data_IF_232331873202
#
_entry.id   IF_232331873202
#
_cell.length_a   1.000
_cell.length_b   1.000
_cell.length_c   1.000
_cell.angle_alpha   90.00
_cell.angle_beta   90.00
_cell.angle_gamma   90.00
#
_symmetry.space_group_name_H-M   'P 1'
#
loop_
_entity.id
_entity.type
_entity.pdbx_description
1 polymer ?
#
# COMPACT_ATOMS: atom_id res chain seq x y z
N UNK A 1 1.98 -23.63 -15.10
CA UNK A 1 0.89 -23.39 -15.28
C UNK A 1 0.06 -24.49 -13.97
N UNK A 2 -0.39 -24.23 -13.11
CA UNK A 2 -1.22 -25.25 -12.59
C UNK A 2 -2.12 -25.71 -13.07
N UNK A 3 -2.46 -27.17 -13.20
CA UNK A 3 -3.45 -27.51 -13.66
C UNK A 3 -4.91 -27.67 -12.95
N UNK A 4 -6.17 -27.47 -13.91
CA UNK A 4 -7.23 -27.96 -12.72
C UNK A 4 -7.29 -29.15 -11.75
N UNK A 5 -6.68 -30.06 -12.12
CA UNK A 5 -5.83 -30.80 -11.10
C UNK A 5 -5.19 -30.61 -9.77
N UNK A 6 -4.28 -29.90 -9.81
CA UNK A 6 -3.74 -29.21 -8.90
C UNK A 6 -4.28 -28.14 -7.95
N UNK A 7 -5.39 -27.36 -9.14
CA UNK A 7 -5.59 -26.20 -8.29
C UNK A 7 -6.99 -27.06 -7.23
N UNK A 8 -8.01 -28.23 -7.90
CA UNK A 8 -8.76 -29.09 -7.27
C UNK A 8 -8.02 -29.79 -5.73
N UNK A 9 -6.68 -30.26 -6.24
CA UNK A 9 -6.32 -31.10 -5.02
C UNK A 9 -5.70 -29.80 -3.78
N UNK A 10 -5.16 -28.79 -4.64
CA UNK A 10 -4.72 -27.64 -3.66
C UNK A 10 -5.98 -27.37 -2.55
N UNK A 11 -7.07 -27.36 -3.31
CA UNK A 11 -8.60 -26.96 -2.37
C UNK A 11 -8.69 -28.28 -1.71
N UNK A 12 -8.20 -29.22 -1.43
CA UNK A 12 -8.07 -30.29 -0.87
C UNK A 12 -9.06 -31.42 -1.29
N UNK A 13 -9.29 -31.68 -2.42
CA UNK A 13 -9.98 -32.68 -3.30
C UNK A 13 -8.98 -33.79 -3.39
N UNK A 14 -9.74 -34.94 -3.07
CA UNK A 14 -8.71 -36.17 -3.54
C UNK A 14 -7.93 -36.47 -4.91
N UNK A 15 -6.62 -36.65 -5.10
CA UNK A 15 -6.09 -36.32 -6.76
C UNK A 15 -6.64 -37.62 -7.56
N UNK A 16 -7.07 -38.75 -7.15
CA UNK A 16 -7.51 -39.82 -8.03
C UNK A 16 -8.93 -39.17 -8.30
N UNK A 17 -9.76 -38.93 -7.00
CA UNK A 17 -10.83 -38.65 -7.70
C UNK A 17 -11.23 -37.12 -8.71
N UNK A 18 -10.30 -36.23 -8.24
CA UNK A 18 -10.21 -35.18 -9.37
C UNK A 18 -9.67 -35.97 -10.93
N UNK A 19 -8.99 -36.60 -10.72
CA UNK A 19 -8.34 -36.85 -12.10
C UNK A 19 -9.43 -38.16 -12.76
N UNK A 20 -10.24 -39.05 -12.21
CA UNK A 20 -11.60 -39.40 -12.54
C UNK A 20 -12.76 -38.51 -13.01
N UNK A 21 -13.09 -37.42 -12.35
CA UNK A 21 -13.60 -36.11 -12.60
C UNK A 21 -13.53 -35.37 -13.98
N UNK A 22 -11.97 -35.02 -13.93
CA UNK A 22 -11.18 -34.38 -14.88
C UNK A 22 -11.78 -35.50 -16.23
N UNK A 23 -11.35 -36.58 -16.30
CA UNK A 23 -12.24 -37.30 -17.46
C UNK A 23 -13.28 -37.86 -17.88
N UNK A 24 -14.45 -37.71 -17.16
CA UNK A 24 -15.33 -37.97 -17.37
C UNK A 24 -16.16 -36.43 -17.52
N UNK A 25 -16.00 -35.27 -17.06
CA UNK A 25 -16.47 -33.52 -17.98
C UNK A 25 -15.56 -34.05 -18.85
N UNK A 26 -14.96 -34.80 -19.65
CA UNK A 26 -14.37 -34.43 -20.53
C UNK A 26 -12.94 -32.92 -21.01
N UNK A 27 -11.87 -33.41 -19.96
CA UNK A 27 -11.11 -32.16 -19.39
C UNK A 27 -11.64 -31.03 -19.34
N UNK A 28 -12.87 -30.48 -18.88
CA UNK A 28 -13.43 -29.30 -18.84
C UNK A 28 -13.06 -28.62 -18.14
N UNK A 29 -13.60 -27.16 -18.02
CA UNK A 29 -13.17 -25.91 -16.90
C UNK A 29 -13.54 -26.60 -15.37
N UNK A 30 -12.85 -26.04 -14.53
CA UNK A 30 -12.51 -25.98 -12.64
C UNK A 30 -14.11 -26.44 -12.93
N UNK A 31 -14.71 -25.58 -13.05
CA UNK A 31 -16.26 -25.63 -12.15
C UNK A 31 -16.86 -26.51 -12.75
N UNK A 32 -16.78 -27.19 -13.89
CA UNK A 32 -17.50 -27.95 -14.15
C UNK A 32 -16.87 -29.62 -13.50
N UNK A 33 -15.75 -29.61 -13.40
CA UNK A 33 -15.17 -31.04 -12.61
C UNK A 33 -15.52 -30.75 -11.30
N UNK A 34 -15.54 -29.72 -10.76
CA UNK A 34 -16.12 -29.33 -9.39
C UNK A 34 -17.29 -29.54 -9.05
N UNK A 35 -18.37 -29.24 -9.72
CA UNK A 35 -20.01 -29.49 -10.04
C UNK A 35 -20.56 -31.20 -10.26
N UNK A 36 -19.45 -31.58 -10.73
CA UNK A 36 -19.67 -33.23 -10.90
C UNK A 36 -18.80 -33.76 -10.19
N UNK A 37 -18.18 -33.14 -8.96
CA UNK A 37 -17.11 -33.85 -7.60
C UNK A 37 -18.09 -33.87 -6.55
N UNK A 38 -19.01 -32.47 -6.37
CA UNK A 38 -19.54 -32.16 -5.43
C UNK A 38 -21.14 -32.61 -5.79
N UNK A 39 -21.58 -33.55 -6.70
CA UNK A 39 -22.73 -34.15 -7.25
C UNK A 39 -22.35 -35.51 -6.88
N UNK A 40 -21.51 -36.02 -7.34
CA UNK A 40 -20.85 -37.28 -6.95
C UNK A 40 -20.69 -37.59 -5.56
N UNK A 41 -19.99 -37.04 -4.48
CA UNK A 41 -19.73 -36.57 -3.62
C UNK A 41 -20.43 -37.65 -2.24
N UNK A 42 -19.81 -39.00 -2.07
CA UNK A 42 -20.37 -40.66 -1.68
C UNK A 42 -20.22 -41.56 -2.49
N UNK A 43 -19.67 -41.46 -3.84
CA UNK A 43 -19.71 -42.74 -4.60
C UNK A 43 -18.56 -42.79 -4.71
N UNK A 44 -18.03 -44.69 -4.71
CA UNK A 44 -16.36 -44.95 -4.30
C UNK A 44 -16.63 -45.06 -6.21
N UNK A 45 -15.02 -44.58 -6.17
CA UNK A 45 -14.37 -44.32 -7.51
C UNK A 45 -14.19 -45.48 -7.97
N UNK A 46 -14.55 -46.22 -9.12
CA UNK A 46 -13.70 -47.72 -9.18
C UNK A 46 -12.34 -47.50 -9.22
N UNK A 47 -11.21 -48.54 -8.84
CA UNK A 47 -9.80 -48.29 -9.23
C UNK A 47 -9.61 -48.30 -10.81
N UNK A 48 -8.33 -48.22 -10.75
CA UNK A 48 -8.35 -48.05 -12.40
C UNK A 48 -7.61 -48.71 -13.23
N UNK A 49 -7.98 -49.59 -13.43
CA UNK A 49 -8.08 -51.14 -13.84
C UNK A 49 -9.38 -51.69 -14.67
N UNK A 50 -10.49 -51.33 -14.18
CA UNK A 50 -12.10 -51.70 -14.66
C UNK A 50 -12.56 -50.36 -15.63
N UNK A 51 -11.76 -49.72 -16.58
CA UNK A 51 -12.45 -48.47 -17.78
C UNK A 51 -12.22 -49.55 -18.98
N UNK A 52 -13.29 -50.76 -18.99
CA UNK A 52 -13.45 -51.09 -20.23
C UNK A 52 -14.81 -51.38 -19.57
N UNK A 53 -16.11 -50.96 -20.12
CA UNK A 53 -17.74 -51.22 -20.88
C UNK A 53 -18.24 -51.82 -18.72
N UNK A 54 -19.01 -50.17 -18.56
CA UNK A 54 -20.27 -50.46 -18.34
C UNK A 54 -21.12 -49.38 -18.58
N UNK A 55 -21.85 -49.43 -19.54
CA UNK A 55 -23.43 -48.21 -19.68
C UNK A 55 -24.07 -50.08 -19.71
N UNK A 56 -25.20 -49.77 -18.98
CA UNK A 56 -26.40 -50.29 -18.41
C UNK A 56 -26.48 -51.72 -18.18
N UNK A 57 -27.35 -52.08 -17.00
CA UNK A 57 -27.92 -52.99 -16.29
C UNK A 57 -27.74 -54.50 -16.23
N UNK A 58 -27.96 -55.37 -15.05
CA UNK A 58 -28.99 -55.96 -14.36
C UNK A 58 -28.13 -57.65 -14.92
N UNK A 59 -28.29 -58.61 -13.69
CA UNK A 59 -28.19 -60.29 -13.54
C UNK A 59 -26.76 -60.66 -13.67
N UNK A 60 -26.92 -61.45 -12.36
CA UNK A 60 -26.27 -63.07 -11.98
C UNK A 60 -25.02 -63.05 -12.04
N UNK A 61 -24.01 -63.38 -11.42
CA UNK A 61 -23.67 -64.53 -10.76
C UNK A 61 -21.87 -65.41 -11.11
N UNK A 62 -21.13 -65.64 -10.22
CA UNK A 62 -20.19 -66.38 -10.35
C UNK A 62 -19.07 -66.31 -11.35
N UNK A 63 -17.55 -66.81 -11.23
CA UNK A 63 -16.83 -67.62 -10.08
C UNK A 63 -15.43 -66.89 -10.07
N UNK A 64 -14.59 -66.62 -9.03
CA UNK A 64 -13.04 -66.85 -9.29
C UNK A 64 -12.29 -66.93 -10.16
N UNK A 65 -11.17 -65.78 -10.03
CA UNK A 65 -9.75 -66.81 -9.30
C UNK A 65 -8.73 -65.90 -9.10
N UNK A 66 -7.83 -65.79 -7.64
CA UNK A 66 -6.62 -65.61 -7.96
C UNK A 66 -6.04 -65.29 -8.65
N UNK A 67 -5.46 -64.09 -8.20
CA UNK A 67 -3.65 -64.09 -7.50
C UNK A 67 -2.83 -62.72 -7.81
N UNK A 68 -2.78 -62.22 -6.59
CA UNK A 68 -1.17 -61.02 -6.29
C UNK A 68 -0.97 -61.26 -5.33
N UNK A 69 0.14 -62.59 -4.61
CA UNK A 69 1.05 -62.12 -3.30
C UNK A 69 1.89 -61.49 -3.30
N UNK A 70 2.08 -60.40 -2.82
CA UNK A 70 2.92 -60.27 -1.64
C UNK A 70 4.39 -59.31 -2.18
N UNK A 71 5.31 -58.35 -1.53
CA UNK A 71 6.17 -58.32 -0.82
C UNK A 71 6.62 -56.77 -0.83
N UNK A 72 7.27 -56.25 0.31
CA UNK A 72 6.98 -54.64 0.60
C UNK A 72 6.88 -54.64 1.89
N UNK A 73 7.18 -55.13 3.22
CA UNK A 73 7.94 -54.30 4.62
C UNK A 73 7.30 -53.77 5.04
N UNK A 74 6.00 -54.06 5.55
CA UNK A 74 5.23 -53.14 6.41
C UNK A 74 5.50 -53.77 7.76
N UNK A 75 6.65 -53.19 8.47
CA UNK A 75 6.74 -52.60 9.82
C UNK A 75 5.40 -52.50 10.37
N UNK A 76 4.41 -53.05 10.99
CA UNK A 76 2.96 -52.32 11.00
C UNK A 76 2.90 -51.44 12.28
N UNK A 77 3.02 -50.10 11.89
CA UNK A 77 2.16 -49.18 12.58
C UNK A 77 1.10 -49.95 13.31
N UNK A 78 1.38 -50.27 14.53
CA UNK A 78 -0.23 -51.03 15.27
C UNK A 78 -0.99 -50.39 15.36
N UNK A 79 -2.75 -51.26 14.80
CA UNK A 79 -3.38 -50.08 14.35
C UNK A 79 -3.77 -49.46 15.20
N UNK A 80 -3.54 -49.28 16.70
CA UNK A 80 -3.41 -48.28 18.06
C UNK A 80 -2.70 -46.72 17.25
N UNK A 81 -1.58 -47.50 17.07
CA UNK A 81 -0.64 -46.18 16.60
C UNK A 81 -1.28 -45.14 15.47
N UNK A 82 -1.99 -46.07 14.50
CA UNK A 82 -2.59 -45.35 13.33
C UNK A 82 -3.59 -44.48 13.84
N UNK A 83 -4.50 -45.20 14.47
CA UNK A 83 -5.70 -44.64 15.26
C UNK A 83 -5.52 -42.73 15.71
N UNK A 84 -4.47 -43.15 16.69
CA UNK A 84 -3.67 -42.20 17.47
C UNK A 84 -3.17 -40.81 16.55
N UNK A 85 -2.46 -41.16 15.45
CA UNK A 85 -2.20 -40.37 14.57
C UNK A 85 -3.59 -40.02 13.59
N UNK A 86 -4.29 -40.67 13.25
CA UNK A 86 -5.75 -39.91 12.78
C UNK A 86 -5.89 -39.20 13.69
N UNK A 87 -6.43 -39.20 15.21
CA UNK A 87 -7.11 -38.59 15.92
C UNK A 87 -6.57 -37.29 16.19
N UNK A 88 -5.32 -37.31 16.11
CA UNK A 88 -4.11 -35.77 16.29
C UNK A 88 -4.48 -35.39 14.94
N UNK A 89 -4.40 -35.94 14.00
CA UNK A 89 -4.38 -35.20 12.17
C UNK A 89 -5.95 -34.56 12.28
N UNK A 90 -7.10 -34.88 12.79
CA UNK A 90 -8.53 -34.71 13.02
C UNK A 90 -8.60 -33.32 14.08
N UNK A 91 -8.25 -33.28 15.39
CA UNK A 91 -7.68 -32.70 16.08
C UNK A 91 -7.28 -31.49 15.29
N UNK A 92 -5.91 -31.23 14.93
CA UNK A 92 -5.51 -30.00 13.95
C UNK A 92 -5.83 -29.55 13.17
N UNK A 93 -6.88 -30.05 12.49
CA UNK A 93 -7.71 -29.84 11.37
C UNK A 93 -8.28 -28.61 11.97
N UNK A 94 -8.97 -29.43 12.81
CA UNK A 94 -10.37 -29.06 13.49
C UNK A 94 -9.63 -27.49 14.09
N UNK A 95 -8.77 -27.43 15.03
CA UNK A 95 -7.51 -26.41 15.11
C UNK A 95 -7.57 -25.20 14.32
N UNK A 96 -6.96 -25.65 13.26
CA UNK A 96 -6.66 -24.83 11.93
C UNK A 96 -8.05 -24.28 11.60
N UNK A 97 -9.10 -25.40 11.10
CA UNK A 97 -10.08 -24.18 10.86
C UNK A 97 -11.03 -23.05 11.69
N UNK A 98 -10.76 -23.48 13.06
CA UNK A 98 -11.20 -22.44 13.59
C UNK A 98 -10.28 -21.49 14.20
N UNK A 99 -8.72 -21.76 13.66
CA UNK A 99 -8.41 -20.22 13.99
C UNK A 99 -8.04 -19.76 12.69
N UNK A 100 -8.37 -20.26 11.16
CA UNK A 100 -8.62 -19.64 9.98
C UNK A 100 -10.13 -18.97 10.30
N UNK A 101 -10.59 -19.23 10.67
CA UNK A 101 -12.07 -19.02 11.11
C UNK A 101 -12.16 -17.52 12.15
N UNK A 102 -11.35 -17.93 13.03
CA UNK A 102 -11.25 -16.51 13.55
C UNK A 102 -10.57 -15.27 13.13
N UNK A 103 -9.70 -16.17 12.44
CA UNK A 103 -8.56 -15.10 11.58
C UNK A 103 -9.69 -14.36 10.40
N UNK A 104 -10.07 -14.93 9.64
CA UNK A 104 -11.76 -14.06 8.27
C UNK A 104 -12.34 -13.16 9.63
N UNK A 105 -13.05 -13.56 10.63
CA UNK A 105 -14.28 -12.94 11.45
C UNK A 105 -12.98 -11.80 12.12
N UNK A 106 -11.88 -11.39 12.49
CA UNK A 106 -10.96 -10.60 12.70
C UNK A 106 -10.72 -9.51 11.31
N UNK A 107 -10.31 -10.49 10.65
CA UNK A 107 -10.06 -9.36 9.08
C UNK A 107 -10.93 -8.45 8.69
N UNK A 108 -12.21 -9.40 8.66
CA UNK A 108 -13.56 -8.29 8.31
C UNK A 108 -14.04 -7.38 9.07
N UNK A 109 -13.78 -7.52 10.55
CA UNK A 109 -14.20 -6.58 11.47
C UNK A 109 -12.54 -5.61 11.16
N UNK A 110 -11.69 -5.81 11.39
CA UNK A 110 -10.24 -4.56 10.17
C UNK A 110 -10.56 -4.06 9.46
N UNK A 111 -10.89 -5.24 8.45
CA UNK A 111 -11.38 -3.99 7.07
C UNK A 111 -12.53 -2.97 7.22
N UNK A 112 -13.55 -3.51 7.86
CA UNK A 112 -14.53 -2.36 7.96
C UNK A 112 -14.53 -1.19 8.87
N UNK A 113 -13.72 -1.56 10.35
CA UNK A 113 -12.89 -0.65 11.07
C UNK A 113 -12.12 0.19 9.90
N UNK A 114 -11.13 -0.34 8.83
CA UNK A 114 -10.39 0.43 8.31
C UNK A 114 -11.01 0.82 7.22
N UNK A 115 -12.13 0.74 6.38
CA UNK A 115 -12.77 1.98 5.52
C UNK A 115 -13.50 3.11 6.96
N UNK A 116 -13.97 2.41 7.55
CA UNK A 116 -14.44 3.85 8.69
C UNK A 116 -13.03 4.63 9.13
N UNK A 117 -11.92 3.96 9.24
CA UNK A 117 -10.93 4.80 9.99
C UNK A 117 -10.24 5.74 8.57
N UNK A 118 -10.44 5.65 7.70
CA UNK A 118 -9.99 6.24 6.22
C UNK A 118 -11.15 7.59 5.94
N UNK A 119 -11.93 7.35 6.36
CA UNK A 119 -13.14 8.22 6.16
C UNK A 119 -12.89 9.29 7.28
N UNK A 120 -12.69 8.57 8.75
CA UNK A 120 -12.45 9.81 9.59
C UNK A 120 -10.74 10.65 9.29
N UNK A 121 -10.23 10.15 8.62
CA UNK A 121 -8.63 10.35 8.63
C UNK A 121 -8.89 11.37 7.40
N UNK A 122 -9.68 10.81 6.34
CA UNK A 122 -9.71 12.32 5.60
C UNK A 122 -10.36 13.43 6.10
N UNK A 123 -11.42 13.47 7.01
CA UNK A 123 -11.70 14.75 7.54
C UNK A 123 -10.91 15.20 8.14
N UNK A 124 -10.03 14.31 9.51
CA UNK A 124 -9.46 15.16 10.12
C UNK A 124 -8.15 15.81 9.20
N UNK A 125 -7.66 14.92 8.15
CA UNK A 125 -6.65 15.39 7.46
C UNK A 125 -6.80 16.68 7.09
N UNK A 126 -8.27 17.02 6.25
CA UNK A 126 -8.75 18.39 6.05
C UNK A 126 -8.95 19.43 7.09
N UNK A 127 -9.42 19.09 8.41
CA UNK A 127 -9.02 19.60 9.46
C UNK A 127 -7.88 20.59 9.97
N UNK A 128 -6.77 19.47 9.81
CA UNK A 128 -5.29 19.54 10.18
C UNK A 128 -4.90 20.80 9.44
N UNK A 129 -5.14 20.52 7.88
CA UNK A 129 -4.85 21.49 6.46
C UNK A 129 -5.40 22.67 6.88
N UNK A 130 -6.36 23.22 7.23
CA UNK A 130 -7.02 24.56 7.80
C UNK A 130 -6.61 24.76 9.27
N UNK A 131 -6.38 23.72 10.10
CA UNK A 131 -5.46 24.08 11.31
C UNK A 131 -4.28 24.76 11.15
N UNK A 132 -3.48 23.95 10.54
CA UNK A 132 -2.25 24.48 9.91
C UNK A 132 -1.67 25.67 8.86
N UNK A 133 -2.72 25.69 8.42
CA UNK A 133 -2.67 27.50 7.48
C UNK A 133 -3.80 28.67 8.17
N UNK A 134 -4.07 28.05 9.40
CA UNK A 134 -4.58 29.25 10.37
C UNK A 134 -3.50 29.52 11.26
N UNK A 135 -2.42 28.60 11.64
CA UNK A 135 -1.42 28.34 12.69
C UNK A 135 -0.23 29.06 11.67
N UNK A 136 -0.05 28.69 10.44
CA UNK A 136 0.85 29.60 9.41
C UNK A 136 0.50 30.96 9.74
N UNK A 137 -0.35 30.80 9.35
CA UNK A 137 -0.82 33.06 9.02
C UNK A 137 -0.81 33.38 10.49
N UNK A 138 -1.29 32.87 11.74
CA UNK A 138 -0.82 33.32 12.83
C UNK A 138 0.65 33.61 13.52
N UNK A 139 1.52 32.67 13.34
CA UNK A 139 3.18 32.42 13.18
C UNK A 139 3.72 33.61 12.68
N UNK A 140 2.95 33.70 10.80
CA UNK A 140 3.61 35.00 9.99
C UNK A 140 3.52 36.02 10.48
N UNK A 141 2.40 36.54 10.67
CA UNK A 141 1.66 37.58 11.72
C UNK A 141 2.21 37.94 12.89
N UNK A 142 3.28 37.38 13.73
CA UNK A 142 3.41 37.15 15.05
C UNK A 142 5.06 37.24 14.48
N UNK A 143 5.95 36.92 13.40
CA UNK A 143 7.25 37.39 12.92
C UNK A 143 7.00 38.27 12.20
N UNK A 144 6.36 38.45 11.31
CA UNK A 144 6.37 40.03 10.47
C UNK A 144 6.50 41.12 12.04
N UNK A 145 5.14 40.98 13.15
CA UNK A 145 5.85 42.17 14.39
C UNK A 145 7.03 42.19 14.95
N UNK A 146 7.31 40.87 15.06
CA UNK A 146 8.86 40.68 15.61
C UNK A 146 9.86 41.60 14.67
N UNK A 147 9.61 41.65 13.75
CA UNK A 147 10.83 41.74 12.55
C UNK A 147 10.55 43.86 12.28
N UNK A 148 9.50 43.77 12.42
CA UNK A 148 9.27 45.43 12.38
C UNK A 148 9.48 45.82 13.95
N UNK A 149 9.16 45.44 15.06
CA UNK A 149 9.57 45.71 16.16
C UNK A 149 11.26 46.18 16.19
N UNK A 150 11.16 44.69 15.60
CA UNK A 150 13.36 44.56 15.33
C UNK A 150 13.57 46.32 14.67
N UNK A 151 13.10 45.77 13.65
CA UNK A 151 13.48 46.96 12.60
C UNK A 151 13.93 48.33 13.14
N UNK A 152 12.33 49.11 13.80
CA UNK A 152 12.00 49.83 14.72
C UNK A 152 13.43 50.21 15.42
N UNK A 153 14.08 49.16 16.60
CA UNK A 153 14.47 49.37 17.83
C UNK A 153 16.26 49.19 16.57
N UNK A 154 16.97 48.95 15.48
CA UNK A 154 17.88 49.31 14.53
C UNK A 154 17.39 51.13 14.49
N UNK A 155 16.60 51.16 13.96
CA UNK A 155 16.77 52.46 13.17
C UNK A 155 16.68 53.62 14.35
N UNK A 156 16.23 53.18 15.68
CA UNK A 156 15.89 53.80 17.41
C UNK A 156 17.30 53.82 17.36
N UNK A 157 18.00 52.58 17.48
CA UNK A 157 19.93 52.85 17.67
C UNK A 157 20.55 53.36 16.62
N UNK A 158 20.65 53.60 15.38
CA UNK A 158 21.00 54.46 14.73
C UNK A 158 20.65 56.19 15.06
N UNK A 159 19.54 56.53 15.17
CA UNK A 159 19.40 57.93 15.45
C UNK A 159 20.39 58.69 16.86
N UNK A 160 20.12 57.35 17.31
CA UNK A 160 20.89 57.43 18.92
C UNK A 160 22.35 57.81 18.43
N UNK A 161 22.87 56.89 18.01
CA UNK A 161 24.10 56.95 17.31
C UNK A 161 24.38 58.45 16.87
N UNK A 162 23.68 58.49 16.14
CA UNK A 162 23.87 60.04 15.20
C UNK A 162 23.86 61.25 16.09
N UNK A 163 22.55 61.25 16.71
CA UNK A 163 22.34 62.32 17.71
C UNK A 163 23.77 62.84 18.64
N UNK A 164 24.29 61.18 19.29
CA UNK A 164 25.26 61.14 20.15
C UNK A 164 26.57 62.32 19.45
N UNK A 165 26.90 61.19 18.26
CA UNK A 165 27.87 61.73 17.38
C UNK A 165 28.10 63.27 16.87
N UNK A 166 26.64 63.72 16.79
CA UNK A 166 26.54 65.16 16.14
C UNK A 166 26.69 66.17 17.33
N UNK A 167 26.54 65.52 18.92
CA UNK A 167 26.38 66.22 20.50
C UNK A 167 27.98 65.93 20.72
N UNK A 168 28.97 65.09 20.17
CA UNK A 168 30.58 65.21 20.21
C UNK A 168 31.03 66.30 19.42
N UNK A 169 30.11 66.19 18.01
CA UNK A 169 30.79 67.14 16.74
C UNK A 169 30.47 68.69 17.56
N UNK A 170 29.39 68.74 18.07
CA UNK A 170 29.04 70.46 18.38
C UNK A 170 29.58 70.69 20.02
N UNK A 171 30.30 69.71 20.63
CA UNK A 171 31.18 69.62 21.52
C UNK A 171 32.38 70.28 21.69
N UNK A 172 32.73 69.50 20.19
CA UNK A 172 34.31 69.30 19.89
C UNK A 172 33.97 71.47 18.69
N UNK A 173 34.74 72.60 18.77
CA UNK A 173 34.89 73.85 18.27
C UNK A 173 34.42 73.26 16.65
N UNK A 174 33.91 74.01 15.82
CA UNK A 174 33.74 74.15 14.81
C UNK A 174 34.82 75.44 13.96
N UNK A 175 35.49 75.08 13.10
CA UNK A 175 36.27 76.17 12.65
C UNK A 175 35.08 77.36 11.78
N UNK A 176 35.76 78.55 11.28
CA UNK A 176 34.49 79.60 10.90
C UNK A 176 34.25 78.74 9.29
N UNK A 177 33.29 79.40 8.70
CA UNK A 177 32.78 78.99 7.79
C UNK A 177 33.60 79.44 6.50
N UNK A 178 33.59 78.51 5.29
CA UNK A 178 34.58 78.86 4.05
C UNK A 178 33.75 79.49 2.96
N UNK A 179 34.16 80.74 2.47
CA UNK A 179 33.37 81.93 1.71
C UNK A 179 32.97 81.00 0.64
N UNK A 180 32.28 82.00 -0.13
CA UNK A 180 31.21 81.15 -0.90
C UNK A 180 31.79 80.96 -2.24
N UNK A 181 31.55 79.84 -2.80
CA UNK A 181 32.30 79.41 -4.32
C UNK A 181 30.89 78.71 -5.14
N UNK A 182 31.34 79.10 -6.44
CA UNK A 182 30.64 80.01 -7.73
C UNK A 182 29.44 78.52 -8.19
N UNK A 183 28.48 78.87 -8.55
CA UNK A 183 27.42 78.03 -8.83
C UNK A 183 28.47 76.82 -10.29
N UNK A 184 27.87 76.18 -9.90
CA UNK A 184 28.18 75.10 -10.96
C UNK A 184 26.92 74.40 -11.70
N UNK A 185 26.81 74.50 -12.75
CA UNK A 185 25.77 74.65 -13.84
C UNK A 185 24.98 73.39 -13.80
N UNK A 186 23.85 73.09 -13.90
CA UNK A 186 22.95 71.93 -14.04
C UNK A 186 23.54 71.09 -15.76
N UNK A 187 23.95 69.96 -14.94
CA UNK A 187 23.95 68.94 -15.86
C UNK A 187 22.75 68.51 -16.98
N UNK A 188 22.85 68.66 -18.03
CA UNK A 188 21.89 68.27 -19.03
C UNK A 188 21.19 67.09 -19.01
N UNK A 189 19.99 66.45 -19.21
CA UNK A 189 19.16 65.63 -19.56
C UNK A 189 19.36 64.81 -20.17
N UNK A 190 19.82 63.34 -20.12
CA UNK A 190 19.92 62.76 -20.73
C UNK A 190 18.97 62.14 -21.99
N UNK A 191 19.42 62.01 -23.27
CA UNK A 191 17.95 61.66 -23.78
C UNK A 191 17.49 59.96 -23.77
N UNK A 192 16.16 60.08 -23.73
CA UNK A 192 15.44 59.03 -23.13
C UNK A 192 15.32 57.86 -25.01
N UNK A 193 16.12 56.68 -24.63
CA UNK A 193 16.36 55.21 -25.53
C UNK A 193 15.10 55.21 -26.15
N UNK A 194 14.41 55.53 -27.45
CA UNK A 194 13.05 55.10 -28.06
C UNK A 194 13.70 53.58 -28.64
N UNK A 195 12.66 52.44 -28.34
CA UNK A 195 13.54 50.75 -28.96
C UNK A 195 12.05 50.76 -29.56
N UNK A 196 12.45 51.68 -30.56
CA UNK A 196 11.19 51.29 -32.38
C UNK A 196 11.60 50.31 -32.90
N UNK A 197 13.30 50.03 -33.00
CA UNK A 197 13.32 49.52 -33.92
C UNK A 197 14.83 48.36 -33.45
N UNK A 198 14.49 47.69 -32.77
CA UNK A 198 15.83 46.74 -32.11
C UNK A 198 16.19 45.01 -33.15
N UNK A 199 17.25 45.71 -33.76
CA UNK A 199 17.44 44.30 -35.15
C UNK A 199 18.25 42.97 -33.69
N UNK A 200 17.77 42.31 -33.81
CA UNK A 200 18.38 40.92 -33.04
C UNK A 200 18.82 39.93 -34.52
N UNK A 201 20.68 40.43 -33.81
CA UNK A 201 21.45 39.45 -34.45
C UNK A 201 21.36 37.86 -33.47
N UNK A 202 20.70 37.20 -34.54
CA UNK A 202 20.68 35.62 -33.93
C UNK A 202 22.07 35.03 -34.22
N UNK A 203 22.67 34.83 -34.02
CA UNK A 203 23.85 33.70 -34.14
C UNK A 203 23.62 32.42 -34.15
N UNK A 204 23.33 31.45 -35.08
CA UNK A 204 23.36 30.16 -35.45
C UNK A 204 24.29 29.62 -34.94
#
# INVERSE_FOLDING_TARGET
MSTVVDQLVDMGFDRVRVEYAYEQTGKGALEVVMDWLISHEGDEIPPPAQQTATARESDKSAETSADFVEGGTIAALTPEERAKKAAELRERIKIARAQKEEAERKEEIEKERRRREEGKKMLEVKQKQKENELRAMAEERRREKQEEAAARQRVLEQIRIDREARKAKASGQQPPPPAPAPTVAHSAPSPRKDYKEAMIQLSL
#
